data_IF_457616725808
#
_entry.id   IF_457616725808
#
_cell.length_a   1.000
_cell.length_b   1.000
_cell.length_c   1.000
_cell.angle_alpha   90.00
_cell.angle_beta   90.00
_cell.angle_gamma   90.00
#
_symmetry.space_group_name_H-M   'P 1'
#
loop_
_entity.id
_entity.type
_entity.pdbx_description
1 polymer ?
#
# COMPACT_ATOMS: atom_id res chain seq x y z
N UNK A 1 -20.66 17.36 26.08
CA UNK A 1 -20.03 16.72 27.59
C UNK A 1 -20.09 17.79 28.79
N UNK A 2 -19.88 18.72 28.83
CA UNK A 2 -19.48 19.37 30.19
C UNK A 2 -20.31 19.77 31.14
N UNK A 3 -21.66 19.93 30.41
CA UNK A 3 -23.04 20.14 31.21
C UNK A 3 -23.07 19.06 32.11
N UNK A 4 -22.79 17.65 31.29
CA UNK A 4 -22.90 16.36 32.21
C UNK A 4 -21.89 16.03 33.23
N UNK A 5 -20.35 16.06 32.98
CA UNK A 5 -19.98 16.60 33.72
C UNK A 5 -20.32 17.17 34.87
N UNK A 6 -20.76 18.52 34.74
CA UNK A 6 -21.52 19.14 35.67
C UNK A 6 -22.07 18.48 36.71
N UNK A 7 -23.27 17.76 36.22
CA UNK A 7 -24.38 17.05 36.83
C UNK A 7 -23.69 15.93 37.58
N UNK A 8 -22.57 15.30 37.00
CA UNK A 8 -22.09 14.13 37.76
C UNK A 8 -21.24 14.65 38.86
N UNK A 9 -20.56 15.54 38.75
CA UNK A 9 -19.63 15.89 39.57
C UNK A 9 -20.29 16.94 40.65
N UNK A 10 -21.35 17.80 40.28
CA UNK A 10 -22.00 18.42 41.39
C UNK A 10 -22.38 17.48 43.13
N UNK A 11 -22.94 16.60 42.57
CA UNK A 11 -23.69 15.79 44.37
C UNK A 11 -22.43 15.13 44.88
N UNK A 12 -21.13 15.01 44.32
CA UNK A 12 -19.79 14.39 44.95
C UNK A 12 -18.57 15.77 45.80
N UNK A 13 -19.15 17.00 45.41
CA UNK A 13 -18.46 18.14 46.10
C UNK A 13 -18.77 18.99 47.04
N UNK A 14 -20.48 18.47 47.24
CA UNK A 14 -21.08 18.83 48.45
C UNK A 14 -21.52 20.47 47.67
N UNK A 15 -21.43 21.03 46.67
CA UNK A 15 -21.51 21.77 46.41
C UNK A 15 -22.67 22.41 45.64
N UNK A 16 -24.27 23.33 46.09
CA UNK A 16 -25.04 23.44 45.42
C UNK A 16 -24.52 24.15 44.10
N UNK A 17 -24.11 23.88 43.10
CA UNK A 17 -23.91 24.70 41.67
C UNK A 17 -24.87 26.08 41.09
N UNK A 18 -24.04 27.00 42.00
CA UNK A 18 -24.38 28.88 41.56
C UNK A 18 -23.87 28.99 39.83
N UNK A 19 -24.48 28.66 39.21
CA UNK A 19 -24.17 29.12 37.65
C UNK A 19 -23.91 30.26 37.37
N UNK A 20 -22.39 30.37 37.61
CA UNK A 20 -22.09 32.15 37.04
C UNK A 20 -20.87 31.43 36.53
N UNK A 21 -21.10 31.77 35.18
CA UNK A 21 -19.89 31.73 34.13
C UNK A 21 -20.24 30.22 32.84
N UNK A 22 -18.96 29.69 32.50
CA UNK A 22 -19.06 28.79 31.22
C UNK A 22 -19.44 27.50 32.07
N UNK A 23 -19.75 26.54 31.63
CA UNK A 23 -20.37 25.04 31.97
C UNK A 23 -18.66 24.57 32.26
N UNK A 24 -17.38 24.81 31.40
CA UNK A 24 -15.96 24.50 31.78
C UNK A 24 -15.60 25.13 33.21
N UNK A 25 -15.80 26.57 33.47
CA UNK A 25 -15.61 27.31 34.70
C UNK A 25 -16.29 26.55 36.06
N UNK A 26 -17.75 26.31 35.77
CA UNK A 26 -18.12 25.86 37.05
C UNK A 26 -17.65 24.10 37.13
N UNK A 27 -17.18 23.14 36.18
CA UNK A 27 -16.76 22.37 36.55
C UNK A 27 -15.70 22.39 37.24
N UNK A 28 -14.41 22.93 36.79
CA UNK A 28 -13.30 23.44 37.45
C UNK A 28 -13.65 23.56 38.76
N UNK A 29 -14.37 24.43 39.07
CA UNK A 29 -14.84 24.89 40.30
C UNK A 29 -15.45 24.06 41.23
N UNK A 30 -16.18 22.98 40.84
CA UNK A 30 -16.98 22.02 41.58
C UNK A 30 -15.75 20.96 42.10
N UNK A 31 -14.86 20.86 40.74
CA UNK A 31 -13.98 19.70 40.73
C UNK A 31 -12.60 19.74 42.60
N UNK A 32 -12.71 21.56 42.91
CA UNK A 32 -11.72 21.79 43.44
C UNK A 32 -11.83 21.34 44.43
N UNK A 33 -13.72 21.30 45.14
CA UNK A 33 -13.86 21.00 46.38
C UNK A 33 -14.57 20.13 46.72
N UNK A 34 -13.81 18.31 45.80
CA UNK A 34 -13.92 17.15 45.83
C UNK A 34 -13.76 16.89 46.92
N UNK A 35 -14.02 16.48 48.05
CA UNK A 35 -13.81 16.08 49.63
C UNK A 35 -13.15 14.55 49.53
N UNK A 36 -13.11 13.79 48.25
CA UNK A 36 -12.04 12.43 48.53
C UNK A 36 -12.10 12.10 46.90
N UNK A 37 -11.15 11.58 46.91
CA UNK A 37 -10.71 11.08 45.49
C UNK A 37 -11.46 10.03 44.69
N UNK A 38 -12.11 11.10 43.48
CA UNK A 38 -12.92 10.64 42.40
C UNK A 38 -12.44 10.45 41.38
N UNK A 39 -12.75 9.06 40.86
CA UNK A 39 -12.49 8.27 39.17
C UNK A 39 -13.35 8.86 38.17
N UNK A 40 -13.32 9.66 37.33
CA UNK A 40 -14.23 10.24 36.62
C UNK A 40 -13.35 9.09 35.28
N UNK A 41 -14.60 8.74 34.23
CA UNK A 41 -14.66 7.84 33.38
C UNK A 41 -15.34 8.41 31.87
N UNK A 42 -14.51 8.70 31.21
CA UNK A 42 -15.22 9.64 29.82
C UNK A 42 -15.48 8.15 28.31
N UNK A 43 -16.55 7.67 28.28
CA UNK A 43 -16.51 6.73 27.12
C UNK A 43 -16.71 7.57 26.05
N UNK A 44 -16.20 6.97 24.81
CA UNK A 44 -16.80 7.60 23.51
C UNK A 44 -16.08 9.10 22.97
N UNK A 45 -15.32 9.56 23.67
CA UNK A 45 -14.51 11.09 24.01
C UNK A 45 -14.07 11.60 22.54
N UNK A 46 -13.91 10.79 21.55
CA UNK A 46 -13.95 11.06 20.09
C UNK A 46 -14.92 12.33 19.45
N UNK A 47 -16.16 11.94 20.02
CA UNK A 47 -17.26 12.79 19.46
C UNK A 47 -17.26 14.36 20.14
N UNK A 48 -16.37 14.47 20.82
CA UNK A 48 -16.52 15.21 21.47
C UNK A 48 -14.90 16.06 21.24
N UNK A 49 -13.73 15.61 20.83
CA UNK A 49 -12.47 16.22 21.14
C UNK A 49 -12.44 17.25 20.45
N UNK A 50 -12.04 17.95 20.57
CA UNK A 50 -11.68 19.48 20.18
C UNK A 50 -10.29 19.69 20.90
N UNK A 51 -9.41 20.87 20.29
CA UNK A 51 -8.13 21.59 20.93
C UNK A 51 -8.46 22.36 22.48
N UNK A 52 -9.80 22.99 21.99
CA UNK A 52 -10.51 23.74 23.19
C UNK A 52 -10.67 22.46 24.72
N UNK A 53 -11.25 21.28 24.09
CA UNK A 53 -12.04 20.50 25.03
C UNK A 53 -10.54 19.61 25.71
N UNK A 54 -9.89 19.82 24.69
CA UNK A 54 -8.83 18.85 25.31
C UNK A 54 -7.86 19.42 25.98
N UNK A 55 -7.58 20.57 26.02
CA UNK A 55 -6.90 21.65 26.99
C UNK A 55 -7.79 21.58 28.11
N UNK A 56 -9.38 21.95 27.98
CA UNK A 56 -9.88 22.46 29.05
C UNK A 56 -10.11 20.90 30.38
N UNK A 57 -9.47 19.78 29.70
CA UNK A 57 -10.08 18.27 30.09
C UNK A 57 -8.43 18.53 30.70
N UNK A 58 -7.31 18.49 30.46
CA UNK A 58 -6.21 18.42 30.78
C UNK A 58 -5.89 19.60 32.23
N UNK A 59 -6.90 21.07 32.26
CA UNK A 59 -6.46 21.70 32.93
C UNK A 59 -7.51 21.23 33.98
N UNK A 60 -8.93 20.64 33.73
CA UNK A 60 -9.36 19.71 34.72
C UNK A 60 -8.92 18.81 35.87
N UNK A 61 -8.28 17.80 35.31
CA UNK A 61 -7.30 17.13 35.75
C UNK A 61 -5.85 17.51 36.76
N UNK A 62 -5.28 18.44 35.95
CA UNK A 62 -4.47 19.58 37.11
C UNK A 62 -4.90 19.99 38.13
N UNK A 63 -6.76 20.13 38.06
CA UNK A 63 -7.07 21.43 39.27
C UNK A 63 -7.24 20.88 40.73
N UNK A 64 -6.92 19.34 40.71
CA UNK A 64 -6.95 18.70 41.83
C UNK A 64 -6.38 17.02 42.08
N UNK A 65 -5.56 17.11 43.60
CA UNK A 65 -4.89 15.69 43.34
C UNK A 65 -6.58 14.56 43.54
N UNK A 66 -7.33 14.75 43.61
CA UNK A 66 -8.83 14.30 44.55
C UNK A 66 -9.58 13.74 43.06
N UNK A 67 -9.36 14.17 41.73
CA UNK A 67 -9.70 13.67 40.38
C UNK A 67 -8.95 13.06 39.59
N UNK A 68 -9.07 11.64 39.12
CA UNK A 68 -8.62 11.23 38.27
C UNK A 68 -9.55 11.03 37.05
N UNK A 69 -8.85 11.46 35.88
CA UNK A 69 -9.53 11.17 34.59
C UNK A 69 -8.92 10.26 33.53
N UNK A 70 -10.26 9.39 33.56
CA UNK A 70 -9.74 8.13 32.49
C UNK A 70 -10.56 8.68 31.08
N UNK A 71 -9.54 9.15 29.86
CA UNK A 71 -10.84 9.09 28.68
C UNK A 71 -10.68 7.73 28.04
N UNK A 72 -11.66 7.38 27.35
CA UNK A 72 -11.51 6.12 26.46
C UNK A 72 -12.21 6.90 25.08
N UNK A 73 -11.70 6.56 23.76
CA UNK A 73 -11.83 7.66 22.77
C UNK A 73 -11.20 6.69 21.53
N UNK A 74 -11.74 6.82 20.35
CA UNK A 74 -10.19 6.26 19.21
C UNK A 74 -9.87 7.35 18.77
N UNK A 75 -9.85 8.35 18.69
CA UNK A 75 -9.03 9.69 18.97
C UNK A 75 -8.91 10.67 19.96
N UNK A 76 -7.94 11.91 20.03
CA UNK A 76 -8.09 12.65 20.68
C UNK A 76 -7.44 13.91 19.78
N UNK A 77 -7.42 14.96 19.74
CA UNK A 77 -6.50 15.96 18.97
C UNK A 77 -5.40 16.41 19.55
N UNK A 78 -5.02 16.93 21.08
CA UNK A 78 -3.98 17.48 21.12
C UNK A 78 -3.71 17.15 22.55
N UNK A 79 -4.64 15.94 23.44
CA UNK A 79 -4.70 15.86 24.74
C UNK A 79 -3.49 14.85 24.96
N UNK A 80 -2.78 14.24 24.57
CA UNK A 80 -1.83 13.63 24.44
C UNK A 80 -0.11 14.10 23.66
N UNK A 81 -0.50 15.22 23.16
CA UNK A 81 0.97 15.99 22.56
C UNK A 81 1.59 16.45 23.59
N UNK A 82 2.75 16.38 23.02
CA UNK A 82 3.63 17.26 23.95
C UNK A 82 3.66 18.46 25.36
N UNK A 83 3.02 19.51 24.26
CA UNK A 83 2.20 20.87 25.15
C UNK A 83 1.50 20.33 26.25
N UNK A 84 0.36 19.13 26.00
CA UNK A 84 0.01 19.11 26.82
C UNK A 84 0.59 18.09 28.66
N UNK A 85 0.76 16.95 28.01
CA UNK A 85 1.70 15.73 28.45
C UNK A 85 3.35 16.85 29.82
N UNK A 86 3.89 17.99 29.00
CA UNK A 86 4.59 18.86 29.63
C UNK A 86 4.22 19.20 30.92
N UNK A 87 2.59 19.43 30.86
CA UNK A 87 1.51 20.37 32.12
C UNK A 87 1.00 19.53 33.02
N UNK A 88 0.67 18.60 32.59
CA UNK A 88 -0.40 17.53 33.11
C UNK A 88 0.06 15.77 32.73
N UNK A 89 0.57 15.13 33.96
CA UNK A 89 0.62 14.16 33.69
C UNK A 89 -0.47 12.72 33.18
N UNK A 90 -0.11 12.44 31.82
CA UNK A 90 -0.97 11.84 30.95
C UNK A 90 -0.07 10.19 30.81
N UNK A 91 -0.84 9.14 30.88
CA UNK A 91 -0.97 8.03 30.42
C UNK A 91 -1.24 7.07 29.44
N UNK A 92 -0.85 7.67 28.00
CA UNK A 92 -1.72 7.01 26.76
C UNK A 92 -1.42 5.89 26.67
N UNK A 93 -2.88 4.85 26.48
CA UNK A 93 -2.61 3.38 26.08
C UNK A 93 -2.83 3.30 24.50
N UNK A 94 -2.35 3.00 24.04
CA UNK A 94 -2.41 2.83 22.43
C UNK A 94 -3.25 1.49 22.24
N UNK A 95 -3.29 1.21 20.82
CA UNK A 95 -3.40 -0.25 20.39
C UNK A 95 -2.83 -1.37 20.63
N UNK A 96 -1.41 -1.00 20.78
CA UNK A 96 -0.11 -2.05 20.99
C UNK A 96 -0.56 -2.75 22.49
N UNK A 97 -1.05 -1.55 23.43
CA UNK A 97 -1.13 -1.65 24.85
C UNK A 97 -2.23 -2.39 24.84
N UNK A 98 -3.43 -2.57 24.28
CA UNK A 98 -4.69 -3.18 24.33
C UNK A 98 -4.89 -4.38 23.58
N UNK A 99 -3.76 -5.08 22.87
CA UNK A 99 -3.93 -5.93 21.85
C UNK A 99 -3.72 -7.17 22.33
N UNK A 100 -4.24 -8.21 22.63
CA UNK A 100 -4.26 -9.86 23.42
C UNK A 100 -2.73 -10.15 22.27
N UNK A 101 -1.84 -10.64 23.46
CA UNK A 101 -0.95 -11.35 22.67
C UNK A 101 -1.18 -12.81 21.94
N UNK A 102 -0.25 -13.52 21.82
CA UNK A 102 -1.00 -14.57 21.34
C UNK A 102 -1.07 -15.55 22.76
N UNK A 103 -0.46 -15.46 23.68
CA UNK A 103 -0.92 -16.92 24.92
C UNK A 103 -1.87 -16.24 25.67
N UNK A 104 -1.94 -15.05 25.51
CA UNK A 104 -3.12 -14.59 26.58
C UNK A 104 -4.43 -14.73 25.33
N UNK A 105 -4.31 -14.98 24.08
CA UNK A 105 -5.34 -14.97 22.96
C UNK A 105 -5.72 -16.91 23.39
N UNK A 106 -5.17 -17.08 23.49
CA UNK A 106 -4.61 -18.85 23.93
C UNK A 106 -4.85 -19.37 25.27
N UNK A 107 -5.34 -18.69 26.33
CA UNK A 107 -5.45 -18.71 27.55
C UNK A 107 -6.59 -18.22 27.69
N UNK A 108 -7.19 -17.54 26.55
CA UNK A 108 -8.75 -17.29 26.50
C UNK A 108 -9.53 -18.60 26.03
N UNK A 109 -9.05 -19.05 24.68
CA UNK A 109 -9.88 -19.97 24.07
C UNK A 109 -9.73 -21.31 25.29
N UNK A 110 -8.53 -21.19 25.92
CA UNK A 110 -8.43 -22.49 27.20
C UNK A 110 -9.43 -22.29 28.01
N UNK A 111 -9.63 -21.18 28.66
CA UNK A 111 -10.71 -20.62 29.60
C UNK A 111 -12.06 -20.55 29.32
N UNK A 112 -12.55 -20.97 27.86
CA UNK A 112 -13.43 -21.24 27.31
C UNK A 112 -14.29 -22.23 26.95
N UNK A 113 -12.77 -23.43 27.05
CA UNK A 113 -12.98 -24.55 26.73
C UNK A 113 -13.12 -25.15 25.42
N UNK A 114 -12.15 -24.20 24.76
CA UNK A 114 -12.53 -24.39 23.08
C UNK A 114 -11.26 -25.30 23.15
N UNK A 115 -11.21 -26.90 22.25
CA UNK A 115 -9.97 -26.99 22.07
C UNK A 115 -9.02 -26.51 20.78
N UNK A 116 -7.45 -25.99 21.37
CA UNK A 116 -6.93 -25.40 20.31
C UNK A 116 -5.95 -26.27 19.26
N UNK A 117 -6.69 -26.08 17.97
CA UNK A 117 -6.20 -26.81 16.72
C UNK A 117 -5.57 -25.67 15.85
N UNK A 118 -4.96 -26.27 14.67
CA UNK A 118 -4.50 -25.54 13.59
C UNK A 118 -5.56 -24.50 13.48
N UNK A 119 -6.40 -24.53 13.35
CA UNK A 119 -7.74 -23.77 12.06
C UNK A 119 -7.93 -22.28 13.36
N UNK A 120 -8.02 -23.22 14.33
CA UNK A 120 -8.26 -21.87 15.77
C UNK A 120 -6.74 -21.05 15.76
N UNK A 121 -5.45 -22.12 16.13
CA UNK A 121 -4.33 -21.07 16.07
C UNK A 121 -4.03 -20.60 14.92
N UNK A 122 -4.46 -20.83 13.79
CA UNK A 122 -4.21 -19.92 12.24
C UNK A 122 -5.06 -18.49 12.42
N UNK A 123 -6.63 -18.92 12.87
CA UNK A 123 -7.68 -17.51 13.13
C UNK A 123 -7.25 -16.93 14.18
N UNK A 124 -6.39 -17.17 15.01
CA UNK A 124 -6.51 -16.23 16.43
C UNK A 124 -5.26 -15.21 15.66
N UNK A 125 -3.67 -15.73 15.32
CA UNK A 125 -2.84 -15.12 14.52
C UNK A 125 -2.92 -14.63 13.54
N UNK A 126 -3.99 -14.67 12.66
CA UNK A 126 -4.44 -13.77 11.56
C UNK A 126 -5.22 -12.41 12.37
N UNK A 127 -6.21 -13.05 13.74
CA UNK A 127 -6.48 -11.56 14.83
C UNK A 127 -5.73 -10.65 14.70
N UNK A 128 -4.50 -11.00 14.90
CA UNK A 128 -3.12 -10.51 15.18
C UNK A 128 -3.61 -9.68 16.91
N UNK A 129 -3.97 -10.04 17.41
CA UNK A 129 -4.26 -9.36 18.64
C UNK A 129 -5.53 -8.69 18.68
N UNK A 130 -6.03 -8.77 17.72
CA UNK A 130 -7.32 -7.25 18.24
C UNK A 130 -8.70 -7.90 18.19
N UNK A 131 -8.95 -7.56 19.63
CA UNK A 131 -10.04 -8.32 20.38
C UNK A 131 -11.12 -8.47 19.58
N UNK A 132 -11.96 -7.30 19.20
CA UNK A 132 -12.76 -7.68 18.13
C UNK A 132 -12.75 -9.14 17.15
N UNK A 133 -11.58 -9.16 16.56
CA UNK A 133 -11.26 -10.27 15.60
C UNK A 133 -10.65 -11.52 16.36
N UNK A 134 -10.40 -11.66 17.83
CA UNK A 134 -10.32 -12.70 18.38
C UNK A 134 -11.86 -13.04 19.23
N UNK A 135 -12.63 -11.96 19.31
CA UNK A 135 -14.27 -12.14 19.88
C UNK A 135 -15.24 -12.82 18.84
N UNK A 136 -14.70 -12.49 17.20
CA UNK A 136 -15.34 -12.81 16.18
C UNK A 136 -14.69 -14.79 15.63
N UNK A 137 -12.86 -14.66 15.69
CA UNK A 137 -12.99 -16.24 15.88
C UNK A 137 -13.57 -16.99 16.61
N UNK A 138 -13.50 -16.75 17.93
CA UNK A 138 -13.95 -16.71 18.84
C UNK A 138 -15.78 -17.71 18.61
N UNK A 139 -16.75 -17.00 17.63
CA UNK A 139 -17.80 -16.97 18.15
C UNK A 139 -18.52 -16.30 18.80
N UNK A 140 -18.09 -15.72 20.31
CA UNK A 140 -18.79 -15.16 21.48
C UNK A 140 -19.71 -14.56 20.87
N UNK A 141 -19.95 -14.07 19.88
CA UNK A 141 -21.67 -13.56 19.92
C UNK A 141 -22.64 -14.31 19.97
N UNK A 142 -22.42 -15.77 19.21
CA UNK A 142 -23.53 -16.69 19.03
C UNK A 142 -23.74 -17.41 20.52
N UNK A 143 -24.32 -17.02 21.40
CA UNK A 143 -24.89 -17.51 22.43
C UNK A 143 -25.40 -18.86 22.64
N UNK A 144 -25.47 -19.67 21.49
CA UNK A 144 -26.33 -21.02 20.89
C UNK A 144 -24.88 -22.13 21.11
N UNK A 145 -23.57 -21.53 21.17
CA UNK A 145 -22.30 -22.69 21.64
C UNK A 145 -21.55 -22.45 22.98
N UNK A 146 -21.96 -22.07 23.41
CA UNK A 146 -21.95 -21.75 24.84
C UNK A 146 -22.88 -21.70 26.35
N UNK A 147 -22.37 -22.12 27.50
CA UNK A 147 -23.29 -22.32 28.36
C UNK A 147 -22.88 -21.53 29.82
N UNK A 148 -23.34 -20.98 30.18
CA UNK A 148 -22.82 -19.90 31.21
C UNK A 148 -22.77 -20.71 32.59
N UNK A 149 -21.45 -20.80 32.99
CA UNK A 149 -21.59 -21.28 34.80
C UNK A 149 -21.05 -20.36 35.39
N UNK A 150 -20.44 -21.34 36.60
CA UNK A 150 -20.25 -20.10 37.81
C UNK A 150 -19.27 -19.66 37.58
N UNK A 151 -17.90 -20.16 36.99
CA UNK A 151 -16.76 -20.04 36.24
C UNK A 151 -16.85 -19.24 34.83
N UNK A 152 -18.14 -18.85 35.06
CA UNK A 152 -18.19 -17.78 33.17
C UNK A 152 -18.67 -18.93 32.36
N UNK A 153 -18.68 -18.47 31.18
CA UNK A 153 -18.83 -18.94 29.79
C UNK A 153 -18.33 -20.09 28.98
N UNK A 154 -19.00 -21.39 29.08
CA UNK A 154 -18.05 -22.40 28.53
C UNK A 154 -18.88 -23.20 27.10
N UNK A 155 -17.71 -23.06 26.19
CA UNK A 155 -18.24 -23.94 24.93
C UNK A 155 -18.51 -25.19 25.51
N UNK A 156 -20.01 -25.51 24.50
CA UNK A 156 -20.63 -26.60 24.84
C UNK A 156 -19.99 -27.40 23.23
N UNK A 157 -19.57 -28.53 23.13
CA UNK A 157 -19.18 -29.76 22.44
C UNK A 157 -20.76 -30.28 22.03
N UNK A 158 -21.57 -29.73 21.47
CA UNK A 158 -23.18 -30.71 21.27
C UNK A 158 -22.71 -31.33 19.99
N UNK A 159 -23.16 -32.59 20.36
CA UNK A 159 -22.99 -33.84 19.05
C UNK A 159 -23.50 -32.95 17.24
N UNK A 160 -24.81 -31.88 17.95
CA UNK A 160 -25.12 -32.23 16.82
C UNK A 160 -24.79 -30.29 16.18
N UNK A 161 -24.03 -29.62 16.95
CA UNK A 161 -23.96 -28.07 16.59
C UNK A 161 -23.60 -27.81 15.19
N UNK A 162 -23.46 -26.46 14.80
CA UNK A 162 -22.78 -26.38 13.62
C UNK A 162 -20.93 -26.66 13.46
N UNK A 163 -20.62 -26.73 12.60
CA UNK A 163 -18.84 -26.91 13.15
C UNK A 163 -18.25 -25.48 13.38
N UNK A 164 -18.10 -25.54 14.11
CA UNK A 164 -17.03 -24.61 14.93
C UNK A 164 -15.72 -24.44 13.72
N UNK A 165 -15.82 -23.19 13.20
CA UNK A 165 -15.17 -22.81 12.37
C UNK A 165 -14.40 -21.20 12.17
N UNK A 166 -13.49 -21.11 12.78
CA UNK A 166 -13.03 -20.37 13.24
C UNK A 166 -12.85 -19.46 11.93
N UNK A 167 -12.09 -19.54 11.27
CA UNK A 167 -11.92 -18.93 9.65
C UNK A 167 -13.22 -18.44 9.00
N UNK A 168 -14.29 -19.66 9.04
CA UNK A 168 -15.67 -18.89 8.73
C UNK A 168 -16.02 -17.64 9.06
N UNK A 169 -15.62 -17.91 10.67
CA UNK A 169 -16.60 -16.54 11.53
C UNK A 169 -15.58 -15.20 11.17
N UNK A 170 -14.61 -15.56 11.33
CA UNK A 170 -13.78 -14.50 10.59
C UNK A 170 -14.02 -13.83 9.36
N UNK A 171 -14.43 -14.95 8.32
CA UNK A 171 -14.83 -14.02 7.13
C UNK A 171 -16.41 -13.77 6.85
N UNK A 172 -17.83 -13.85 7.99
CA UNK A 172 -18.62 -13.60 8.23
C UNK A 172 -18.53 -11.81 9.40
N UNK A 173 -17.52 -11.83 9.99
CA UNK A 173 -17.56 -10.79 10.77
C UNK A 173 -16.78 -10.03 9.72
N UNK A 174 -15.99 -10.08 8.66
CA UNK A 174 -15.02 -9.40 7.78
C UNK A 174 -16.23 -8.15 6.67
N UNK A 175 -17.32 -9.94 6.24
CA UNK A 175 -18.52 -9.16 5.61
C UNK A 175 -19.68 -8.11 6.60
N UNK A 176 -19.75 -8.22 7.50
CA UNK A 176 -20.52 -7.87 8.65
C UNK A 176 -19.57 -6.06 9.09
N UNK A 177 -18.30 -6.33 8.97
CA UNK A 177 -17.45 -5.04 8.95
C UNK A 177 -18.36 -3.89 7.82
N UNK A 178 -18.17 -4.42 6.72
CA UNK A 178 -18.19 -3.82 5.20
C UNK A 178 -19.87 -3.41 5.12
N UNK A 179 -20.59 -4.04 5.89
CA UNK A 179 -21.91 -3.66 5.47
C UNK A 179 -22.08 -2.39 6.57
N UNK A 180 -21.34 -2.30 7.66
CA UNK A 180 -21.54 -1.19 8.39
C UNK A 180 -20.73 0.50 7.95
N UNK A 181 -20.26 -0.26 6.71
CA UNK A 181 -18.80 1.49 6.34
C UNK A 181 -19.71 2.12 5.36
N UNK A 182 -19.93 3.00 5.13
CA UNK A 182 -20.16 3.72 3.64
C UNK A 182 -19.67 3.90 2.45
N UNK A 183 -20.10 3.89 1.50
CA UNK A 183 -20.07 3.60 -0.08
C UNK A 183 -18.28 3.79 -0.35
N UNK A 184 -18.12 4.97 -0.07
CA UNK A 184 -16.70 5.80 0.15
C UNK A 184 -15.47 5.03 0.60
N UNK A 185 -15.82 4.65 1.91
CA UNK A 185 -14.95 4.40 2.59
C UNK A 185 -15.20 2.55 2.33
N UNK A 186 -15.91 1.90 1.87
CA UNK A 186 -16.14 0.55 1.18
C UNK A 186 -15.22 0.48 0.06
N UNK A 187 -15.41 1.46 -0.47
CA UNK A 187 -14.42 1.37 -1.33
C UNK A 187 -12.54 1.51 -1.62
N UNK A 188 -12.27 2.21 -0.56
CA UNK A 188 -10.91 2.04 0.02
C UNK A 188 -10.56 0.93 0.80
N UNK A 189 -11.99 0.71 1.31
CA UNK A 189 -11.34 -0.90 2.35
C UNK A 189 -11.17 -1.98 1.48
N UNK A 190 -11.77 -1.92 0.62
CA UNK A 190 -11.70 -3.35 -0.60
C UNK A 190 -10.44 -3.06 -1.75
N UNK A 191 -10.04 -1.85 -1.84
CA UNK A 191 -8.93 -0.96 -2.72
C UNK A 191 -7.82 -1.58 -1.66
N UNK A 192 -7.63 -1.25 -0.01
CA UNK A 192 -6.70 -1.73 0.48
C UNK A 192 -6.33 -3.56 0.94
N UNK A 193 -7.40 -3.98 0.93
CA UNK A 193 -7.78 -5.49 1.04
C UNK A 193 -6.73 -6.29 -0.21
N UNK A 194 -7.29 -5.58 -1.81
CA UNK A 194 -6.82 -6.36 -2.74
C UNK A 194 -5.49 -5.67 -2.98
N UNK A 195 -4.55 -4.54 -2.48
CA UNK A 195 -3.46 -3.56 -2.90
C UNK A 195 -2.69 -4.03 -1.59
N UNK A 196 -1.75 -3.83 -0.98
CA UNK A 196 -0.99 -3.81 -0.07
C UNK A 196 -1.25 -2.39 0.97
N UNK A 197 -1.63 -1.42 0.36
CA UNK A 197 -1.51 -0.09 1.06
C UNK A 197 -2.71 0.89 0.05
N UNK A 198 -3.09 1.52 0.79
CA UNK A 198 -3.25 2.51 0.33
C UNK A 198 -3.25 4.24 1.15
N UNK A 199 -2.70 5.45 -0.05
CA UNK A 199 -2.46 6.75 0.50
C UNK A 199 -3.12 7.23 0.75
N UNK A 200 -3.06 8.86 1.20
CA UNK A 200 -4.44 10.11 1.01
C UNK A 200 -4.49 9.85 -0.73
N UNK A 201 -3.18 10.76 -1.35
CA UNK A 201 -3.20 10.67 -2.88
C UNK A 201 -4.05 9.41 -3.52
N UNK A 202 -3.72 7.85 -3.17
CA UNK A 202 -4.72 7.01 -3.68
C UNK A 202 -6.08 6.96 -3.32
N UNK A 203 -6.35 7.22 -2.23
CA UNK A 203 -7.56 7.42 -1.49
C UNK A 203 -8.96 8.43 -2.63
N UNK A 204 -7.97 9.76 -2.74
CA UNK A 204 -8.68 10.63 -3.16
C UNK A 204 -8.85 10.22 -4.71
N UNK A 205 -7.79 9.52 -5.25
CA UNK A 205 -7.99 9.15 -6.85
C UNK A 205 -9.36 8.05 -7.02
N UNK A 206 -9.14 7.05 -5.87
CA UNK A 206 -10.42 6.18 -6.02
C UNK A 206 -12.05 6.48 -5.99
N UNK A 207 -11.80 7.71 -4.80
CA UNK A 207 -13.00 8.03 -4.47
C UNK A 207 -13.85 9.57 -5.66
N UNK A 208 -12.62 9.93 -6.48
CA UNK A 208 -12.77 11.16 -6.72
C UNK A 208 -13.24 12.56 -6.49
N UNK A 209 -12.92 12.42 -4.87
CA UNK A 209 -13.30 13.71 -4.15
C UNK A 209 -11.75 14.65 -3.83
N UNK A 210 -12.35 15.54 -3.06
CA UNK A 210 -11.73 16.41 -2.26
C UNK A 210 -10.62 15.80 -1.65
N UNK A 211 -9.39 16.23 -0.99
CA UNK A 211 -8.50 15.58 0.17
C UNK A 211 -9.25 15.90 1.40
N UNK A 212 -10.16 16.25 1.99
CA UNK A 212 -10.86 16.25 3.83
C UNK A 212 -11.52 15.30 3.15
N UNK A 213 -13.03 14.81 2.20
CA UNK A 213 -13.30 13.77 1.98
C UNK A 213 -12.76 12.42 1.97
N UNK A 214 -11.70 12.11 1.39
CA UNK A 214 -10.58 11.11 1.30
C UNK A 214 -9.95 10.56 2.54
N UNK A 215 -9.13 11.79 3.02
CA UNK A 215 -9.13 11.92 4.70
C UNK A 215 -9.65 11.51 5.86
N UNK A 216 -11.06 11.63 5.44
CA UNK A 216 -12.03 11.88 6.53
C UNK A 216 -12.37 10.15 6.51
N UNK A 217 -12.68 9.37 5.53
CA UNK A 217 -12.90 7.86 5.08
C UNK A 217 -12.10 7.38 5.50
N UNK A 218 -10.18 7.56 5.27
CA UNK A 218 -9.45 6.93 5.61
C UNK A 218 -9.38 7.08 7.34
N UNK A 219 -9.85 7.88 7.98
CA UNK A 219 -9.54 8.63 9.39
C UNK A 219 -11.03 7.41 9.72
N UNK A 220 -11.89 7.14 9.55
CA UNK A 220 -13.33 6.54 9.90
C UNK A 220 -13.04 5.13 10.16
N UNK A 221 -12.29 4.63 8.49
CA UNK A 221 -11.75 3.16 8.71
C UNK A 221 -10.78 3.05 9.61
N UNK A 222 -10.01 3.65 9.96
CA UNK A 222 -8.74 3.32 10.89
C UNK A 222 -9.19 3.34 12.28
N UNK A 223 -10.10 4.80 12.44
CA UNK A 223 -10.99 4.78 13.84
C UNK A 223 -11.92 3.08 13.91
N UNK A 224 -12.08 2.47 13.26
CA UNK A 224 -12.60 1.57 13.17
C UNK A 224 -11.94 0.52 13.16
N UNK A 225 -10.99 0.66 13.61
CA UNK A 225 -9.65 -0.28 13.28
C UNK A 225 -9.31 -1.37 12.37
N UNK A 226 -10.31 -1.07 11.14
CA UNK A 226 -10.39 -1.46 9.76
C UNK A 226 -9.28 -1.73 8.84
N UNK A 227 -8.73 -0.20 9.24
CA UNK A 227 -7.48 0.23 8.19
C UNK A 227 -6.10 0.37 9.46
N UNK A 228 -4.91 -0.05 9.16
CA UNK A 228 -3.75 -0.13 10.12
C UNK A 228 -3.04 0.93 9.96
N UNK A 229 -2.35 2.18 10.48
CA UNK A 229 -1.89 3.00 9.81
C UNK A 229 -0.08 2.60 10.20
N UNK A 230 0.47 2.87 9.02
CA UNK A 230 1.85 2.17 9.02
C UNK A 230 3.15 4.00 8.30
N UNK A 231 3.80 4.52 9.24
CA UNK A 231 4.75 5.38 9.28
C UNK A 231 5.42 4.68 7.96
N UNK A 232 5.56 5.59 6.72
CA UNK A 232 6.42 5.28 5.50
C UNK A 232 7.00 6.66 5.40
N UNK A 233 8.10 6.60 4.31
CA UNK A 233 8.88 7.63 3.98
C UNK A 233 8.44 8.89 3.02
N UNK A 234 6.92 8.74 2.91
CA UNK A 234 6.38 9.83 2.18
C UNK A 234 5.01 9.99 2.35
N UNK A 235 4.76 9.21 3.82
CA UNK A 235 3.65 9.41 4.31
C UNK A 235 2.80 8.55 5.21
N UNK A 236 1.82 8.61 5.80
CA UNK A 236 0.92 7.37 5.82
C UNK A 236 0.52 6.25 5.25
N UNK A 237 1.22 5.28 5.11
CA UNK A 237 0.43 3.91 4.27
C UNK A 237 -0.85 2.97 5.20
N UNK A 238 -1.97 3.13 4.78
CA UNK A 238 -3.20 2.62 5.19
C UNK A 238 -3.26 1.28 4.66
N UNK A 239 -3.07 0.00 5.56
CA UNK A 239 -3.18 -1.31 5.48
C UNK A 239 -4.31 -1.67 5.79
N UNK A 240 -5.10 -3.03 5.09
CA UNK A 240 -6.27 -3.66 5.35
C UNK A 240 -6.00 -4.59 6.60
N UNK A 241 -6.19 -4.36 7.73
CA UNK A 241 -5.83 -5.29 8.91
C UNK A 241 -6.11 -7.16 8.58
N UNK A 242 -4.94 -7.26 8.90
CA UNK A 242 -4.80 -9.24 8.42
C UNK A 242 -5.95 -10.18 8.78
N UNK A 243 -6.46 -9.86 10.10
CA UNK A 243 -8.21 -10.79 10.15
C UNK A 243 -9.00 -10.75 9.44
N UNK A 244 -9.35 -9.28 8.47
CA UNK A 244 -10.37 -9.01 7.48
C UNK A 244 -9.62 -9.15 6.10
N UNK A 245 -8.70 -9.03 5.42
CA UNK A 245 -8.18 -8.59 4.49
C UNK A 245 -8.14 -9.68 3.50
N UNK A 246 -7.77 -11.09 3.89
CA UNK A 246 -8.00 -12.32 2.84
C UNK A 246 -9.68 -12.43 2.48
N UNK A 247 -10.16 -12.44 3.35
CA UNK A 247 -11.96 -12.50 2.91
C UNK A 247 -12.38 -11.24 2.15
N UNK A 248 -11.97 -10.09 2.60
CA UNK A 248 -12.56 -8.77 1.77
C UNK A 248 -11.44 -8.84 0.30
N UNK A 249 -10.42 -9.32 0.03
CA UNK A 249 -10.15 -9.65 -1.01
C UNK A 249 -10.83 -10.74 -1.97
N UNK A 250 -10.98 -11.35 -1.42
CA UNK A 250 -12.01 -11.92 -2.50
C UNK A 250 -13.30 -11.79 -2.64
N UNK A 251 -13.93 -10.37 -1.77
CA UNK A 251 -15.17 -9.36 -2.20
C UNK A 251 -14.76 -8.72 -3.12
N UNK A 252 -13.55 -7.84 -3.29
CA UNK A 252 -13.25 -6.95 -3.45
C UNK A 252 -13.61 -7.07 -5.22
N UNK A 253 -12.84 -8.84 -5.77
CA UNK A 253 -13.30 -9.05 -7.37
C UNK A 253 -14.54 -8.88 -7.37
N UNK A 254 -15.52 -9.08 -7.12
CA UNK A 254 -16.85 -8.81 -7.45
C UNK A 254 -17.44 -7.60 -7.14
N UNK A 255 -17.06 -6.90 -6.21
CA UNK A 255 -17.51 -5.75 -5.57
C UNK A 255 -17.04 -4.18 -6.52
N UNK A 256 -15.52 -4.56 -6.80
CA UNK A 256 -15.07 -3.45 -7.25
C UNK A 256 -15.49 -3.62 -8.93
N UNK A 257 -16.01 -2.86 -9.36
CA UNK A 257 -16.16 -2.46 -11.25
C UNK A 257 -14.78 -2.47 -11.29
N UNK A 258 -14.28 -3.22 -12.97
CA UNK A 258 -13.17 -3.64 -13.30
C UNK A 258 -12.48 -2.02 -13.38
N UNK A 259 -12.78 -0.97 -14.01
CA UNK A 259 -12.75 0.16 -13.75
C UNK A 259 -11.75 0.80 -13.08
N UNK A 260 -12.21 0.71 -11.75
CA UNK A 260 -12.25 1.08 -10.23
C UNK A 260 -11.01 -0.04 -9.68
N UNK A 261 -11.13 -1.01 -9.86
CA UNK A 261 -9.57 -2.14 -10.06
C UNK A 261 -8.32 -1.48 -11.03
N UNK A 262 -8.89 -1.16 -11.83
CA UNK A 262 -7.74 -0.90 -12.75
C UNK A 262 -7.34 0.83 -12.35
N UNK A 263 -7.64 1.14 -11.90
CA UNK A 263 -7.53 2.62 -11.53
C UNK A 263 -6.69 2.36 -9.99
N UNK A 264 -7.35 1.29 -9.26
CA UNK A 264 -6.25 1.12 -7.91
C UNK A 264 -5.49 0.56 -8.20
N UNK A 265 -5.10 -0.08 -8.97
CA UNK A 265 -3.53 -0.95 -9.00
C UNK A 265 -2.51 0.32 -10.41
N UNK A 266 -3.09 0.83 -11.24
CA UNK A 266 -2.18 2.49 -11.67
C UNK A 266 -1.89 3.08 -11.08
N UNK A 267 -2.68 3.30 -10.12
CA UNK A 267 -2.37 4.71 -8.90
C UNK A 267 -1.39 4.50 -8.03
N UNK A 268 -1.79 3.35 -7.41
CA UNK A 268 -0.63 2.48 -6.67
C UNK A 268 0.29 2.14 -7.34
N UNK A 269 0.84 1.79 -8.76
CA UNK A 269 1.96 1.45 -9.22
C UNK A 269 2.55 2.68 -9.57
N UNK A 270 2.28 3.77 -9.67
CA UNK A 270 2.65 5.36 -9.75
C UNK A 270 3.11 5.69 -8.60
N UNK A 271 3.19 5.16 -7.62
CA UNK A 271 3.29 5.74 -5.81
C UNK A 271 4.58 4.98 -5.67
N UNK A 272 4.53 3.46 -6.27
CA UNK A 272 5.76 2.39 -5.50
C UNK A 272 6.94 2.35 -6.88
N UNK A 273 6.62 3.07 -8.14
CA UNK A 273 7.67 2.71 -8.86
C UNK A 273 9.15 3.16 -9.02
N UNK A 274 9.28 4.03 -7.98
CA UNK A 274 10.48 4.37 -7.97
C UNK A 274 11.17 3.28 -6.63
N UNK A 275 10.49 3.00 -6.02
CA UNK A 275 10.62 2.34 -4.99
C UNK A 275 11.27 0.63 -4.94
N UNK A 276 10.09 0.05 -5.24
CA UNK A 276 9.72 -1.27 -6.21
C UNK A 276 9.26 -1.54 -7.73
N UNK A 277 10.10 -0.51 -8.50
CA UNK A 277 9.53 -1.15 -9.97
C UNK A 277 9.38 -2.55 -10.64
N UNK A 278 9.64 -3.39 -10.12
CA UNK A 278 9.06 -5.09 -10.48
C UNK A 278 7.33 -4.86 -9.50
N UNK A 279 7.26 -4.13 -8.38
CA UNK A 279 6.15 -4.46 -8.12
C UNK A 279 5.06 -3.32 -8.55
N UNK A 280 5.71 -2.54 -9.61
CA UNK A 280 4.89 -1.67 -10.14
C UNK A 280 4.57 -2.22 -11.33
N UNK A 281 5.55 -3.08 -12.14
CA UNK A 281 4.98 -3.19 -13.00
C UNK A 281 4.37 -4.77 -13.46
N UNK A 282 4.50 -5.31 -11.50
CA UNK A 282 3.15 -6.46 -11.25
C UNK A 282 1.98 -5.46 -11.73
N UNK A 283 1.29 -4.70 -11.06
CA UNK A 283 0.58 -4.17 -10.59
C UNK A 283 0.11 -3.37 -11.92
N UNK A 284 0.38 -3.08 -13.01
CA UNK A 284 0.29 -2.65 -14.17
C UNK A 284 0.18 -3.80 -15.05
N UNK A 285 0.85 -5.24 -14.97
CA UNK A 285 0.13 -6.30 -15.65
C UNK A 285 -1.06 -6.34 -15.37
N UNK A 286 -1.61 -6.49 -13.71
CA UNK A 286 -2.61 -6.88 -13.53
C UNK A 286 -3.69 -5.74 -13.83
N UNK A 287 -3.52 -4.82 -14.13
CA UNK A 287 -4.48 -3.64 -14.57
C UNK A 287 -4.63 -3.82 -15.85
N UNK A 288 -4.01 -4.35 -16.81
CA UNK A 288 -3.66 -4.82 -17.95
C UNK A 288 -3.44 -3.40 -19.15
N UNK A 289 -2.65 -2.67 -18.21
CA UNK A 289 -1.73 -1.57 -18.32
C UNK A 289 -0.56 -2.05 -18.93
N UNK A 290 -0.57 -2.68 -20.23
CA UNK A 290 0.99 -3.39 -20.83
C UNK A 290 1.71 -2.26 -21.41
N UNK A 291 1.24 -1.27 -21.72
CA UNK A 291 2.18 -0.16 -22.25
C UNK A 291 2.53 0.27 -21.48
N UNK A 292 1.73 0.91 -20.46
CA UNK A 292 2.58 1.33 -18.99
C UNK A 292 3.75 0.71 -18.41
N UNK A 293 3.10 -0.74 -18.22
CA UNK A 293 3.96 -2.26 -18.00
C UNK A 293 5.75 -2.11 -18.72
N UNK A 294 5.49 -2.04 -19.99
CA UNK A 294 6.46 -2.08 -20.77
C UNK A 294 7.34 -1.02 -20.76
N UNK A 295 6.84 0.43 -20.34
CA UNK A 295 7.50 1.32 -20.12
C UNK A 295 8.46 1.55 -18.72
N UNK A 296 7.37 0.97 -17.27
CA UNK A 296 8.15 1.03 -16.20
C UNK A 296 9.46 -0.41 -16.40
N UNK A 297 9.27 -1.61 -17.35
CA UNK A 297 10.49 -2.40 -17.37
C UNK A 297 11.71 -1.69 -18.20
N UNK A 298 11.65 -1.20 -19.25
CA UNK A 298 12.55 -0.75 -20.31
C UNK A 298 13.48 0.82 -19.34
N UNK A 299 12.67 1.35 -17.93
CA UNK A 299 13.11 2.02 -17.55
C UNK A 299 13.48 1.56 -16.49
N UNK A 300 13.86 0.01 -15.86
CA UNK A 300 14.22 -0.62 -15.01
C UNK A 300 14.61 -2.16 -15.20
N UNK A 301 14.93 -2.04 -16.25
CA UNK A 301 15.34 -3.27 -17.00
C UNK A 301 16.43 -4.63 -16.18
N UNK A 302 17.20 -3.64 -15.50
CA UNK A 302 18.17 -4.74 -15.04
C UNK A 302 17.70 -5.35 -13.31
N UNK A 303 17.14 -3.95 -12.50
CA UNK A 303 16.53 -4.15 -11.37
C UNK A 303 14.94 -5.27 -12.01
N UNK A 304 14.45 -5.16 -12.05
CA UNK A 304 13.17 -6.19 -12.25
C UNK A 304 13.71 -7.51 -12.71
N UNK A 305 14.50 -7.34 -13.84
CA UNK A 305 15.48 -8.86 -14.10
C UNK A 305 15.93 -9.91 -12.83
N UNK A 306 16.67 -8.80 -11.95
CA UNK A 306 17.55 -9.91 -11.11
C UNK A 306 16.38 -10.48 -9.92
N UNK A 307 14.65 -10.55 -10.42
CA UNK A 307 13.94 -11.19 -9.50
C UNK A 307 13.33 -12.34 -10.97
N UNK A 308 14.49 -12.90 -10.74
CA UNK A 308 14.13 -13.76 -12.54
C UNK A 308 12.67 -14.68 -12.72
N UNK A 309 12.39 -15.11 -11.53
CA UNK A 309 10.84 -15.83 -11.30
C UNK A 309 10.07 -15.71 -11.39
N UNK A 310 9.99 -14.45 -10.78
CA UNK A 310 8.59 -13.26 -10.24
C UNK A 310 8.32 -13.18 -11.76
N UNK A 311 9.28 -12.36 -12.40
CA UNK A 311 9.37 -11.61 -13.81
C UNK A 311 8.77 -12.74 -14.85
N UNK A 312 9.29 -13.87 -14.96
CA UNK A 312 8.87 -15.18 -15.72
C UNK A 312 7.40 -15.56 -15.47
N UNK A 313 7.06 -15.47 -14.29
CA UNK A 313 5.47 -15.61 -13.82
C UNK A 313 4.93 -14.48 -13.99
N UNK A 314 5.10 -13.31 -14.52
CA UNK A 314 4.37 -12.86 -14.85
C UNK A 314 4.08 -12.00 -16.51
N UNK A 315 5.46 -12.74 -17.29
CA UNK A 315 5.39 -12.36 -18.89
C UNK A 315 4.91 -13.87 -19.40
N UNK A 316 5.06 -14.96 -18.86
CA UNK A 316 5.13 -16.55 -19.38
C UNK A 316 3.74 -16.58 -20.03
N UNK A 317 2.67 -15.63 -19.36
CA UNK A 317 0.80 -15.39 -19.40
C UNK A 317 0.92 -15.14 -20.42
N UNK A 318 1.55 -13.84 -21.20
CA UNK A 318 1.40 -13.07 -22.33
C UNK A 318 0.85 -13.63 -23.54
N UNK A 319 0.26 -13.37 -24.39
CA UNK A 319 0.09 -13.68 -25.71
C UNK A 319 0.81 -13.38 -26.52
N UNK A 320 1.13 -13.97 -27.50
CA UNK A 320 1.95 -13.97 -28.70
C UNK A 320 1.37 -12.52 -29.45
N UNK A 321 0.58 -12.40 -29.26
CA UNK A 321 -0.17 -10.20 -30.06
C UNK A 321 0.53 -9.41 -28.92
N UNK A 322 0.61 -9.37 -27.36
CA UNK A 322 1.22 -8.97 -26.57
C UNK A 322 2.79 -8.67 -26.35
N UNK A 323 3.38 -9.95 -26.68
CA UNK A 323 4.83 -10.15 -27.00
C UNK A 323 5.17 -9.06 -28.24
N UNK A 324 4.33 -9.70 -29.38
CA UNK A 324 4.93 -8.43 -30.57
C UNK A 324 4.55 -7.25 -30.27
N UNK A 325 3.23 -6.45 -29.66
CA UNK A 325 3.11 -5.20 -29.69
C UNK A 325 4.06 -4.54 -28.52
N UNK A 326 4.20 -4.85 -27.77
CA UNK A 326 5.37 -4.98 -26.49
C UNK A 326 6.73 -5.58 -26.60
N UNK A 327 7.65 -4.97 -27.38
CA UNK A 327 8.86 -5.98 -27.66
C UNK A 327 9.84 -6.24 -26.36
N UNK A 328 9.90 -5.30 -25.33
CA UNK A 328 10.40 -5.07 -24.15
C UNK A 328 10.12 -6.72 -23.21
N UNK A 329 9.01 -6.80 -23.43
CA UNK A 329 8.77 -8.13 -22.84
C UNK A 329 9.47 -9.41 -23.54
N UNK A 330 9.03 -9.04 -24.96
CA UNK A 330 10.09 -10.66 -25.25
C UNK A 330 11.49 -10.29 -25.11
N UNK A 331 12.06 -9.39 -25.01
CA UNK A 331 13.39 -9.08 -24.99
C UNK A 331 13.92 -9.89 -23.13
N UNK A 332 13.03 -9.47 -22.61
CA UNK A 332 13.64 -9.68 -20.82
C UNK A 332 12.76 -11.44 -21.01
N UNK A 333 11.85 -11.73 -21.46
CA UNK A 333 11.57 -13.19 -21.46
C UNK A 333 13.08 -13.84 -22.42
N UNK A 334 13.64 -13.09 -23.28
CA UNK A 334 14.91 -13.95 -23.70
C UNK A 334 16.40 -13.64 -22.91
N UNK A 335 16.17 -12.65 -22.27
CA UNK A 335 17.15 -12.53 -21.14
C UNK A 335 17.33 -13.30 -20.13
N UNK A 336 15.80 -13.76 -19.83
CA UNK A 336 15.36 -14.44 -18.24
C UNK A 336 15.47 -16.25 -18.59
N UNK A 337 15.29 -16.36 -20.00
CA UNK A 337 15.36 -17.54 -20.48
C UNK A 337 16.04 -18.45 -21.22
N UNK A 338 17.00 -17.25 -21.58
CA UNK A 338 18.62 -18.00 -22.08
C UNK A 338 19.53 -18.63 -21.28
N UNK A 339 19.82 -17.97 -20.05
CA UNK A 339 20.70 -19.24 -19.58
C UNK A 339 20.19 -20.16 -19.06
N UNK A 340 19.16 -20.34 -18.94
CA UNK A 340 18.68 -21.48 -18.85
C UNK A 340 18.72 -23.04 -19.67
N UNK A 341 19.40 -24.10 -19.19
CA UNK A 341 19.63 -25.51 -20.15
C UNK A 341 18.57 -26.05 -19.87
N UNK A 342 17.22 -25.76 -19.32
CA UNK A 342 16.38 -26.75 -19.17
C UNK A 342 15.17 -26.51 -20.60
N UNK A 343 15.66 -24.52 -21.29
CA UNK A 343 14.67 -23.81 -22.49
C UNK A 343 15.49 -24.59 -23.55
N UNK A 344 14.60 -25.05 -24.51
CA UNK A 344 14.83 -25.65 -25.83
C UNK A 344 15.30 -24.28 -26.72
N UNK A 345 16.34 -24.46 -27.71
CA UNK A 345 16.81 -23.69 -28.40
C UNK A 345 15.61 -23.82 -29.74
N UNK A 346 14.69 -24.31 -29.99
CA UNK A 346 13.98 -23.84 -30.30
C UNK A 346 12.63 -22.88 -29.92
N UNK A 347 12.79 -23.09 -28.49
CA UNK A 347 11.94 -21.72 -27.76
C UNK A 347 12.67 -20.33 -28.06
N UNK A 348 13.92 -20.04 -27.90
CA UNK A 348 14.75 -19.19 -27.97
C UNK A 348 14.69 -18.65 -29.45
N UNK A 349 14.82 -19.73 -30.16
CA UNK A 349 14.30 -18.93 -31.56
C UNK A 349 13.23 -18.29 -32.07
N UNK A 350 11.81 -18.67 -31.34
CA UNK A 350 10.76 -18.37 -31.49
C UNK A 350 10.61 -17.38 -31.17
N UNK A 351 11.00 -16.87 -29.47
CA UNK A 351 11.64 -15.80 -28.82
C UNK A 351 11.98 -14.80 -29.99
N UNK A 352 12.66 -14.87 -30.27
CA UNK A 352 13.81 -14.10 -30.83
C UNK A 352 13.14 -13.57 -32.68
N UNK A 353 11.85 -14.40 -32.75
CA UNK A 353 11.61 -14.38 -33.80
C UNK A 353 10.48 -12.90 -33.76
N UNK A 354 9.81 -13.54 -32.61
CA UNK A 354 8.34 -12.14 -32.01
C UNK A 354 9.15 -10.78 -31.83
N UNK A 355 10.29 -11.40 -31.19
CA UNK A 355 11.15 -9.95 -30.64
C UNK A 355 11.36 -9.04 -32.11
N UNK A 356 11.87 -9.32 -32.85
CA UNK A 356 12.11 -9.17 -34.07
C UNK A 356 11.06 -7.81 -35.06
N UNK A 357 10.03 -9.44 -35.08
CA UNK A 357 8.26 -8.41 -35.15
C UNK A 357 7.86 -7.09 -34.67
N UNK A 358 8.05 -7.32 -33.13
CA UNK A 358 7.51 -6.40 -32.31
C UNK A 358 8.76 -4.79 -32.67
N UNK A 359 10.25 -5.28 -32.68
CA UNK A 359 10.47 -4.14 -33.24
C UNK A 359 10.43 -3.66 -34.86
N UNK A 360 10.24 -4.39 -35.69
CA UNK A 360 9.86 -3.90 -36.84
C UNK A 360 9.16 -3.43 -36.91
N UNK A 361 7.43 -3.83 -36.24
CA UNK A 361 6.53 -2.70 -36.30
C UNK A 361 6.79 -1.63 -35.30
N UNK A 362 7.44 -1.37 -34.79
CA UNK A 362 7.97 0.01 -33.89
C UNK A 362 8.49 0.70 -34.45
N UNK A 363 9.43 0.13 -35.29
CA UNK A 363 10.60 1.21 -36.44
C UNK A 363 10.03 0.74 -37.71
N UNK A 364 9.28 1.15 -38.54
CA UNK A 364 8.90 0.88 -39.62
C UNK A 364 9.81 1.56 -40.54
N UNK A 365 10.47 2.56 -40.01
CA UNK A 365 11.60 3.47 -40.72
C UNK A 365 12.98 3.43 -40.04
N UNK A 366 12.79 2.10 -39.63
CA UNK A 366 14.39 1.85 -38.71
C UNK A 366 14.64 3.19 -37.88
N UNK A 367 16.08 3.58 -37.80
CA UNK A 367 16.35 4.11 -36.55
C UNK A 367 15.75 5.71 -36.85
N UNK A 368 15.34 6.19 -38.12
CA UNK A 368 14.70 7.37 -38.20
C UNK A 368 13.66 7.35 -38.04
N UNK A 369 12.73 6.45 -37.41
CA UNK A 369 11.38 6.48 -36.86
C UNK A 369 11.15 7.56 -35.74
N UNK A 370 10.17 8.49 -35.46
CA UNK A 370 9.94 9.04 -34.69
C UNK A 370 10.12 9.47 -33.16
N UNK A 371 10.18 10.65 -32.21
CA UNK A 371 11.05 10.24 -31.33
C UNK A 371 9.45 9.83 -30.31
N UNK A 372 8.99 8.54 -29.34
CA UNK A 372 8.45 8.53 -28.17
C UNK A 372 9.37 7.91 -26.65
N UNK A 373 8.39 7.88 -26.41
CA UNK A 373 8.84 7.46 -24.85
C UNK A 373 10.05 6.44 -24.27
N UNK A 374 9.97 5.65 -25.34
CA UNK A 374 10.71 4.04 -25.25
C UNK A 374 11.53 4.07 -26.28
N UNK A 375 12.21 5.02 -26.85
CA UNK A 375 12.36 5.18 -28.18
C UNK A 375 14.19 4.95 -28.29
N UNK A 376 14.93 5.40 -27.10
CA UNK A 376 15.87 4.91 -26.45
C UNK A 376 16.25 3.42 -26.77
N UNK A 377 15.21 2.89 -25.47
CA UNK A 377 15.35 1.57 -25.13
C UNK A 377 15.53 0.77 -26.43
N UNK A 378 14.21 0.89 -27.32
CA UNK A 378 13.75 -0.11 -28.55
C UNK A 378 15.15 0.26 -29.67
N UNK A 379 15.78 0.91 -29.97
CA UNK A 379 16.89 1.47 -30.87
C UNK A 379 17.82 1.08 -29.96
N UNK A 380 18.14 0.06 -28.73
CA UNK A 380 19.08 -0.49 -27.99
C UNK A 380 18.93 -1.73 -28.40
N UNK A 381 17.57 -1.82 -28.17
CA UNK A 381 17.05 -3.58 -28.55
C UNK A 381 17.62 -3.77 -30.19
N UNK A 382 16.65 -3.11 -31.08
CA UNK A 382 16.81 -2.90 -32.23
C UNK A 382 18.37 -3.56 -32.90
N UNK A 383 19.48 -2.59 -32.37
CA UNK A 383 20.74 -2.79 -32.52
C UNK A 383 21.37 -4.24 -32.01
N UNK A 384 20.79 -4.94 -30.69
CA UNK A 384 21.18 -6.13 -29.96
C UNK A 384 20.54 -7.18 -31.27
N UNK A 385 19.28 -6.82 -31.58
CA UNK A 385 18.33 -8.05 -32.14
C UNK A 385 19.08 -8.14 -33.82
N UNK A 386 19.90 -7.25 -34.48
CA UNK A 386 20.37 -6.95 -35.39
C UNK A 386 21.87 -7.74 -34.85
N UNK A 387 22.53 -7.55 -34.25
CA UNK A 387 23.65 -8.03 -33.70
C UNK A 387 23.23 -9.51 -33.77
N UNK A 388 22.82 -10.24 -32.84
CA UNK A 388 22.32 -11.73 -32.60
C UNK A 388 22.04 -12.25 -34.17
N UNK A 389 21.01 -11.57 -34.61
CA UNK A 389 20.89 -12.26 -35.95
C UNK A 389 21.83 -12.12 -37.40
N UNK A 390 22.88 -11.37 -36.66
CA UNK A 390 24.32 -11.26 -37.66
C UNK A 390 24.05 -10.30 -39.18
N UNK A 391 22.91 -9.32 -38.74
CA UNK A 391 23.02 -8.26 -39.81
C UNK A 391 23.91 -6.96 -38.64
N UNK A 392 24.90 -7.35 -38.99
CA UNK A 392 25.72 -6.19 -38.43
C UNK A 392 25.74 -4.63 -39.26
N UNK A 393 25.77 -4.60 -40.74
CA UNK A 393 25.26 -3.33 -40.94
C UNK A 393 24.24 -2.26 -40.33
N UNK A 394 22.89 -3.23 -40.11
CA UNK A 394 21.70 -2.76 -39.10
C UNK A 394 22.20 -2.99 -37.57
N UNK A 395 22.95 -3.43 -37.25
CA UNK A 395 23.10 -3.07 -35.76
C UNK A 395 24.26 -2.18 -35.80
N UNK A 396 25.08 -1.50 -36.88
CA UNK A 396 25.82 -0.10 -37.23
C UNK A 396 24.95 0.97 -36.96
N UNK A 397 23.95 0.65 -37.69
CA UNK A 397 22.52 2.04 -38.09
C UNK A 397 22.27 2.19 -36.56
N UNK A 398 21.61 1.59 -35.50
CA UNK A 398 21.35 1.78 -34.73
C UNK A 398 21.94 2.06 -33.56
N UNK A 399 23.43 1.17 -33.45
CA UNK A 399 24.41 1.70 -32.35
C UNK A 399 24.74 3.66 -33.09
N UNK A 400 24.65 4.13 -34.29
CA UNK A 400 24.90 5.17 -34.38
C UNK A 400 23.42 6.08 -34.22
N UNK A 401 22.53 5.64 -34.27
CA UNK A 401 21.60 6.30 -33.97
C UNK A 401 21.03 6.25 -32.38
N UNK A 402 21.58 5.25 -31.52
CA UNK A 402 21.34 5.15 -30.21
C UNK A 402 22.41 6.32 -29.32
N UNK A 403 23.84 6.24 -29.78
CA UNK A 403 25.06 7.33 -29.24
C UNK A 403 24.37 8.51 -29.55
N UNK A 404 23.28 9.03 -30.68
CA UNK A 404 23.35 10.37 -30.93
C UNK A 404 22.11 10.81 -30.06
N UNK A 405 21.12 9.82 -29.84
CA UNK A 405 20.41 9.75 -28.70
C UNK A 405 21.02 10.27 -27.56
N UNK A 406 22.29 9.62 -26.96
CA UNK A 406 22.79 9.02 -26.25
C UNK A 406 23.34 10.99 -25.61
N UNK A 407 24.14 11.22 -26.22
CA UNK A 407 24.54 12.83 -26.29
C UNK A 407 24.03 13.81 -25.80
N UNK A 408 24.53 14.68 -25.01
CA UNK A 408 23.62 15.69 -24.15
C UNK A 408 23.34 16.79 -24.66
N UNK A 409 23.46 16.81 -26.00
CA UNK A 409 23.07 18.16 -27.01
C UNK A 409 21.69 18.48 -27.62
N UNK A 410 20.59 17.81 -27.11
CA UNK A 410 19.26 17.47 -28.06
C UNK A 410 18.60 17.98 -26.81
N UNK A 411 18.28 18.88 -26.14
CA UNK A 411 17.08 19.01 -25.12
C UNK A 411 16.92 20.22 -25.44
N UNK A 412 15.97 20.04 -26.86
CA UNK A 412 15.04 21.34 -27.24
C UNK A 412 13.81 21.61 -26.35
N UNK A 413 13.73 22.74 -25.23
CA UNK A 413 12.26 22.76 -24.88
C UNK A 413 11.60 22.99 -25.07
N UNK A 414 11.29 23.13 -26.56
CA UNK A 414 9.90 23.28 -27.38
C UNK A 414 8.92 22.72 -27.60
N UNK A 415 8.36 20.88 -26.64
CA UNK A 415 7.53 20.52 -26.48
C UNK A 415 6.56 20.53 -25.48
N UNK A 416 6.14 21.70 -25.06
CA UNK A 416 4.85 22.19 -23.94
C UNK A 416 4.27 22.43 -24.80
N UNK A 417 3.03 21.83 -25.16
CA UNK A 417 2.24 22.48 -26.30
C UNK A 417 0.99 21.14 -26.76
N UNK A 418 0.13 20.43 -25.84
CA UNK A 418 -1.04 19.95 -26.05
C UNK A 418 -1.70 20.01 -24.68
N UNK A 419 -2.86 20.95 -24.46
CA UNK A 419 -3.69 21.03 -23.52
C UNK A 419 -4.45 19.56 -23.17
N UNK A 420 -4.23 18.78 -21.94
CA UNK A 420 -4.63 17.61 -21.13
C UNK A 420 -3.85 17.86 -19.41
N UNK A 421 -5.18 18.47 -18.82
CA UNK A 421 -5.14 18.66 -17.24
C UNK A 421 -5.19 17.63 -16.52
N UNK A 422 -5.17 16.64 -17.05
CA UNK A 422 -5.41 14.85 -16.77
C UNK A 422 -3.97 14.09 -16.15
N UNK A 423 -2.95 14.67 -17.05
CA UNK A 423 -2.03 13.52 -17.20
C UNK A 423 -0.38 14.01 -16.40
N UNK A 424 -1.24 15.34 -15.38
CA UNK A 424 0.53 16.29 -14.98
C UNK A 424 0.35 15.57 -13.41
N UNK A 425 -0.21 14.52 -12.79
CA UNK A 425 -0.18 14.28 -11.66
C UNK A 425 0.60 12.73 -11.73
N UNK A 426 0.85 12.05 -12.89
CA UNK A 426 1.54 10.97 -12.84
C UNK A 426 2.67 10.46 -13.97
N UNK A 427 3.28 11.73 -14.56
CA UNK A 427 4.16 11.74 -15.61
C UNK A 427 4.89 13.28 -15.21
N UNK A 428 6.16 13.15 -14.24
CA UNK A 428 7.48 13.83 -14.36
C UNK A 428 8.37 13.17 -13.72
N UNK A 429 8.04 11.49 -13.39
CA UNK A 429 9.39 10.88 -12.44
C UNK A 429 10.27 9.92 -13.54
N UNK A 430 9.39 9.47 -15.23
CA UNK A 430 10.16 8.65 -15.75
C UNK A 430 11.63 9.61 -16.55
N UNK A 431 11.83 10.45 -16.39
CA UNK A 431 12.89 10.97 -17.46
C UNK A 431 14.25 10.89 -16.87
N UNK A 432 14.78 10.07 -15.60
CA UNK A 432 15.96 9.92 -15.16
C UNK A 432 15.93 8.41 -15.39
N UNK A 433 16.82 7.86 -17.11
CA UNK A 433 17.56 7.06 -16.68
C UNK A 433 18.33 7.25 -15.78
N UNK A 434 18.78 6.12 -14.59
CA UNK A 434 19.66 5.96 -13.77
C UNK A 434 21.22 5.89 -14.25
N UNK A 435 22.21 6.38 -14.08
CA UNK A 435 23.57 6.41 -14.35
C UNK A 435 23.53 5.17 -14.52
N UNK A 436 23.00 4.04 -13.67
CA UNK A 436 23.40 2.57 -14.13
C UNK A 436 22.30 1.85 -15.45
N UNK A 437 21.76 2.67 -16.08
CA UNK A 437 21.11 1.96 -16.92
C UNK A 437 21.86 2.59 -18.31
N UNK A 438 22.24 4.13 -18.16
CA UNK A 438 23.07 4.48 -18.87
C UNK A 438 24.60 3.66 -19.10
N UNK A 439 24.76 3.04 -18.61
CA UNK A 439 26.08 1.95 -18.54
C UNK A 439 25.70 1.02 -19.53
N UNK A 440 24.82 0.15 -19.29
CA UNK A 440 23.98 -0.71 -19.73
C UNK A 440 24.07 -0.58 -21.62
N UNK A 441 24.19 0.68 -21.93
CA UNK A 441 23.29 1.17 -23.39
C UNK A 441 25.09 1.30 -23.55
N UNK A 442 26.06 2.17 -23.21
CA UNK A 442 27.58 2.26 -23.23
C UNK A 442 27.82 1.21 -23.44
N UNK A 443 27.47 -0.19 -22.56
CA UNK A 443 28.38 -1.64 -22.93
C UNK A 443 28.11 -2.33 -24.04
N UNK A 444 26.59 -2.16 -24.56
CA UNK A 444 26.37 -2.45 -25.55
C UNK A 444 26.36 -1.85 -26.72
N UNK A 445 27.17 -0.29 -26.69
CA UNK A 445 27.30 0.12 -27.76
C UNK A 445 29.20 -0.56 -27.99
N UNK A 446 29.33 -0.64 -26.77
CA UNK A 446 31.09 -1.14 -27.30
C UNK A 446 31.33 -2.64 -27.70
N UNK A 447 30.51 -3.44 -26.89
CA UNK A 447 30.21 -4.97 -27.58
C UNK A 447 29.31 -4.87 -29.06
N UNK A 448 28.56 -4.10 -29.68
CA UNK A 448 28.42 -4.18 -30.48
C UNK A 448 29.72 -3.65 -31.42
N UNK A 449 30.05 -2.40 -31.46
CA UNK A 449 31.90 -1.69 -32.15
C UNK A 449 32.74 -2.79 -31.94
N UNK A 450 32.98 -4.05 -31.32
CA UNK A 450 33.80 -5.00 -31.28
C UNK A 450 33.44 -5.68 -32.01
N UNK A 451 31.90 -6.33 -32.06
CA UNK A 451 31.99 -7.07 -33.38
C UNK A 451 32.08 -6.58 -34.26
N UNK A 452 31.94 -5.82 -34.76
CA UNK A 452 32.46 -4.79 -36.37
C UNK A 452 33.49 -4.66 -36.41
N UNK A 453 34.81 -5.06 -35.36
CA UNK A 453 35.71 -5.11 -35.30
C UNK A 453 36.22 -3.04 -35.07
N UNK A 454 36.08 -2.61 -34.51
CA UNK A 454 36.07 -1.19 -34.47
C UNK A 454 36.52 -1.14 -32.94
N UNK A 455 37.47 -1.57 -32.86
CA UNK A 455 38.72 -1.24 -31.22
C UNK A 455 38.59 -0.22 -30.53
N UNK A 456 38.64 0.88 -31.25
CA UNK A 456 38.93 2.53 -31.31
C UNK A 456 37.63 3.41 -30.95
N UNK A 457 36.36 2.99 -31.33
CA UNK A 457 34.78 3.17 -31.33
C UNK A 457 34.92 2.40 -29.48
N UNK A 458 34.96 1.61 -29.71
CA UNK A 458 34.34 0.45 -28.23
C UNK A 458 35.38 1.34 -27.24
N UNK A 459 36.89 1.66 -27.05
CA UNK A 459 37.83 2.15 -26.34
C UNK A 459 37.36 3.48 -26.28
N UNK A 460 36.44 4.37 -27.11
CA UNK A 460 36.18 5.61 -26.35
C UNK A 460 34.98 5.13 -25.68
N UNK A 461 33.57 4.26 -25.83
CA UNK A 461 32.40 4.20 -25.66
C UNK A 461 32.67 3.88 -24.43
N UNK A 462 34.06 2.75 -23.54
CA UNK A 462 34.33 2.36 -22.97
C UNK A 462 34.78 3.42 -21.57
N UNK A 463 35.61 4.58 -22.13
CA UNK A 463 36.41 5.41 -21.32
C UNK A 463 34.70 6.65 -20.88
N UNK A 464 33.51 6.83 -21.94
CA UNK A 464 33.15 7.44 -21.79
C UNK A 464 31.98 6.92 -19.99
N UNK A 465 31.83 5.78 -20.69
CA UNK A 465 31.20 4.72 -19.49
C UNK A 465 31.79 5.04 -18.45
N UNK A 466 33.30 4.95 -18.15
CA UNK A 466 33.93 5.05 -16.74
C UNK A 466 33.97 6.32 -16.46
N UNK A 467 33.38 7.74 -16.83
CA UNK A 467 33.47 9.14 -16.67
C UNK A 467 31.80 9.07 -16.60
N UNK A 468 31.10 8.17 -16.79
CA UNK A 468 29.53 8.33 -15.96
C UNK A 468 29.36 8.02 -15.05
N UNK A 469 30.37 7.27 -14.37
CA UNK A 469 30.01 6.06 -13.26
C UNK A 469 31.30 6.93 -12.17
N UNK A 470 32.08 7.68 -12.70
CA UNK A 470 32.82 8.48 -11.56
C UNK A 470 32.32 9.89 -11.35
#
# INVERSE_FOLDING_TARGET
MWDELERVLAPLSGVSSTRAGTPEAAVLAIARQLPKHVTLVIDDYHFETSVRSDLALANLARTTHHLRIIVIGRRVEILNSTVVTARTRITALGPADLSLTADESADLAARLGIPMDEQLTAALRKAGGWPLAIRAALDLGNGAQYVDTPDGQKWTAGASQPLFNPMANLEAFARGALSLVESGARQIMLAAAELDAVTLPLGRHLLRCDEHSAQNALRHLTELGLLVPVQAEFGPEYHCHPSIRSALALLASSWLADGSRRRAYIGRAAEVVVQSPLRAFRLLCAAGDLAAAETVLAANFSRILDDADRTLALLRPLSEAALVAYPTFTAALLALENPRPEVPASRLCYLVRLWRRGLDARLPQGPATPFGSLQVATIGQAMVASRVSGELENARAYMSALERSLTPHNTDPAMTGTSFDEARHMTPQLRQTSDDELAIFYLEIAATSLSLGDTRRARRTLTQLRTSLS
#
